data_IF_818888678514
#
_entry.id   IF_818888678514
#
_cell.length_a   1.000
_cell.length_b   1.000
_cell.length_c   1.000
_cell.angle_alpha   90.00
_cell.angle_beta   90.00
_cell.angle_gamma   90.00
#
_symmetry.space_group_name_H-M   'P 1'
#
loop_
_entity.id
_entity.type
_entity.pdbx_description
1 polymer ?
#
# COMPACT_ATOMS: atom_id res chain seq x y z
N UNK A 1 -0.35 18.40 -0.80
CA UNK A 1 0.56 17.58 -1.89
C UNK A 1 0.04 16.31 -1.63
N UNK A 2 0.03 16.00 -2.98
CA UNK A 2 0.18 14.62 -3.53
C UNK A 2 1.12 13.82 -3.91
N UNK A 3 1.31 12.63 -3.76
CA UNK A 3 2.85 11.73 -4.10
C UNK A 3 2.23 11.16 -5.56
N UNK A 4 3.21 10.37 -6.11
CA UNK A 4 3.18 9.61 -7.03
C UNK A 4 3.48 8.38 -6.51
N UNK A 5 3.17 7.35 -6.62
CA UNK A 5 3.25 5.87 -6.19
C UNK A 5 4.40 5.70 -6.99
N UNK A 6 6.22 5.30 -6.32
CA UNK A 6 7.01 4.72 -6.99
C UNK A 6 6.96 3.23 -7.24
N UNK A 7 7.80 3.49 -8.32
CA UNK A 7 8.30 1.56 -8.88
C UNK A 7 8.72 1.01 -7.97
N UNK A 8 9.76 1.54 -7.17
CA UNK A 8 10.61 0.81 -7.03
C UNK A 8 10.33 1.81 -5.01
N UNK A 9 11.09 0.85 -4.63
CA UNK A 9 11.68 1.96 -3.01
C UNK A 9 11.95 0.80 -1.89
N UNK A 10 12.87 1.19 -0.32
CA UNK A 10 13.88 0.35 0.10
C UNK A 10 12.76 0.45 1.57
N UNK A 11 13.02 -0.58 2.57
CA UNK A 11 12.01 -0.43 3.62
C UNK A 11 13.36 -1.69 4.16
N UNK A 12 14.26 -0.73 5.22
CA UNK A 12 15.00 -1.54 6.37
C UNK A 12 15.94 -2.14 5.28
N UNK A 13 16.20 -3.81 5.17
CA UNK A 13 16.99 -4.70 4.35
C UNK A 13 16.36 -4.93 2.80
N UNK A 14 15.22 -4.53 2.57
CA UNK A 14 14.16 -5.64 1.56
C UNK A 14 13.91 -3.88 0.86
N UNK A 15 14.60 -4.45 -0.25
CA UNK A 15 14.36 -3.76 -1.69
C UNK A 15 12.74 -3.94 -2.51
N UNK A 16 12.14 -3.02 -2.50
CA UNK A 16 10.42 -3.29 -2.90
C UNK A 16 10.35 -2.73 -4.42
N UNK A 17 9.37 -3.62 -5.32
CA UNK A 17 8.85 -3.13 -6.84
C UNK A 17 7.33 -2.97 -6.66
N UNK A 18 7.06 -2.24 -6.94
CA UNK A 18 5.49 -1.95 -6.86
C UNK A 18 4.70 -2.16 -8.43
N UNK A 19 4.03 -2.87 -8.45
CA UNK A 19 3.17 -3.75 -9.80
C UNK A 19 1.83 -3.08 -9.26
N UNK A 20 1.20 -2.32 -10.52
CA UNK A 20 -0.22 -2.38 -10.74
C UNK A 20 -0.45 -3.05 -11.80
N UNK A 21 -1.03 -4.34 -11.05
CA UNK A 21 -1.86 -5.57 -11.64
C UNK A 21 -3.64 -5.61 -11.74
N UNK A 22 -4.06 -5.94 -12.58
CA UNK A 22 -5.90 -6.17 -12.89
C UNK A 22 -6.63 -7.01 -11.52
N UNK A 23 -5.94 -7.71 -11.11
CA UNK A 23 -6.40 -8.47 -9.96
C UNK A 23 -5.33 -8.62 -9.25
N UNK A 24 -5.08 -8.33 -7.89
CA UNK A 24 -4.15 -8.69 -7.06
C UNK A 24 -4.63 -10.18 -5.86
N UNK A 25 -3.44 -11.10 -5.96
CA UNK A 25 -3.65 -12.36 -5.49
C UNK A 25 -4.82 -13.45 -5.96
N UNK A 26 -4.93 -14.55 -5.12
CA UNK A 26 -5.98 -15.26 -5.77
C UNK A 26 -7.21 -14.90 -5.13
N UNK A 27 -7.63 -13.74 -3.98
CA UNK A 27 -9.30 -13.56 -3.61
C UNK A 27 -9.52 -12.49 -4.43
N UNK A 28 -8.43 -11.73 -5.56
CA UNK A 28 -8.82 -10.41 -5.80
C UNK A 28 -9.36 -8.99 -5.12
N UNK A 29 -8.04 -8.74 -4.07
CA UNK A 29 -7.99 -8.13 -3.22
C UNK A 29 -7.41 -6.79 -4.24
N UNK A 30 -7.62 -5.61 -3.51
CA UNK A 30 -7.69 -4.25 -4.29
C UNK A 30 -5.93 -4.11 -4.14
N UNK A 31 -5.18 -4.55 -2.82
CA UNK A 31 -3.56 -4.12 -2.88
C UNK A 31 -3.25 -5.58 -1.67
N UNK A 32 -1.71 -5.87 -2.17
CA UNK A 32 -1.44 -6.88 -1.57
C UNK A 32 0.19 -6.73 -1.33
N UNK A 33 0.43 -6.96 0.14
CA UNK A 33 2.10 -6.70 -0.25
C UNK A 33 2.55 -8.05 0.06
N UNK A 34 3.55 -8.10 -0.13
CA UNK A 34 4.45 -9.41 -0.31
C UNK A 34 5.85 -9.41 0.70
N UNK A 35 6.49 -10.22 1.77
CA UNK A 35 7.35 -10.13 2.46
C UNK A 35 8.53 -10.05 1.89
N UNK A 36 8.80 -10.99 0.38
CA UNK A 36 9.69 -10.95 -0.20
C UNK A 36 10.33 -9.64 -1.02
N UNK A 37 9.69 -8.76 -1.58
CA UNK A 37 9.75 -7.39 -2.02
C UNK A 37 8.79 -7.19 -2.92
N UNK A 38 8.11 -7.60 -3.18
CA UNK A 38 6.87 -6.18 -3.75
C UNK A 38 5.96 -6.17 -3.00
N UNK A 39 4.82 -4.66 -3.85
CA UNK A 39 3.85 -4.75 -3.66
C UNK A 39 2.60 -4.65 -5.10
N UNK A 40 1.68 -5.58 -4.68
CA UNK A 40 0.90 -5.19 -5.90
C UNK A 40 -0.56 -4.36 -5.18
N UNK A 41 -1.17 -3.47 -6.12
CA UNK A 41 -1.89 -2.58 -6.89
C UNK A 41 -2.92 -2.74 -8.10
N UNK A 42 -4.36 -3.31 -7.49
CA UNK A 42 -5.30 -3.37 -8.28
C UNK A 42 -5.68 -2.20 -8.82
N UNK A 43 -5.25 -1.99 -10.28
CA UNK A 43 -5.97 -0.69 -11.56
C UNK A 43 -7.34 -0.78 -11.91
N UNK A 44 -7.83 -2.31 -11.71
CA UNK A 44 -9.15 -2.34 -11.80
C UNK A 44 -10.04 -3.07 -10.71
N UNK A 45 -11.00 -3.05 -10.90
CA UNK A 45 -12.10 -3.95 -9.80
C UNK A 45 -13.47 -4.02 -10.67
N UNK A 46 -14.32 -4.86 -10.85
CA UNK A 46 -15.27 -5.32 -11.16
C UNK A 46 -15.50 -4.97 -12.49
N UNK A 47 -14.42 -4.97 -13.21
CA UNK A 47 -14.52 -4.35 -14.43
C UNK A 47 -14.34 -2.32 -14.67
N UNK A 48 -14.28 -1.86 -13.35
CA UNK A 48 -14.25 -0.82 -13.47
C UNK A 48 -12.78 -0.35 -13.16
N UNK A 49 -12.21 0.93 -13.87
CA UNK A 49 -10.68 1.51 -13.26
C UNK A 49 -11.03 1.67 -12.15
N UNK A 50 -9.85 1.80 -11.14
CA UNK A 50 -9.53 2.11 -9.82
C UNK A 50 -8.94 3.61 -10.24
N UNK A 51 -9.34 4.71 -9.24
CA UNK A 51 -8.94 5.90 -9.63
C UNK A 51 -7.64 5.88 -9.21
N UNK A 52 -6.74 6.94 -9.00
CA UNK A 52 -5.39 6.76 -8.72
C UNK A 52 -5.10 7.40 -7.03
N UNK A 53 -6.47 8.04 -6.90
CA UNK A 53 -6.50 8.62 -5.55
C UNK A 53 -6.55 7.64 -4.52
N UNK A 54 -7.48 6.07 -4.96
CA UNK A 54 -7.69 5.07 -4.43
C UNK A 54 -6.59 4.55 -4.56
N UNK A 55 -5.92 4.60 -5.59
CA UNK A 55 -4.60 3.47 -5.64
C UNK A 55 -3.10 4.18 -5.01
N UNK A 56 -3.53 5.18 -4.69
CA UNK A 56 -2.23 5.97 -3.33
C UNK A 56 -2.79 5.46 -2.40
N UNK A 57 -3.76 5.54 -1.51
CA UNK A 57 -4.30 4.73 -0.57
C UNK A 57 -3.81 3.34 -0.27
N UNK A 58 -4.45 2.95 -1.10
CA UNK A 58 -4.24 1.37 -1.11
C UNK A 58 -2.38 0.97 -1.04
N UNK A 59 -1.32 1.94 -2.24
CA UNK A 59 -0.12 1.38 -1.75
C UNK A 59 0.33 2.02 -0.26
N UNK A 60 -0.29 3.08 0.21
CA UNK A 60 -0.12 3.34 1.66
C UNK A 60 -0.69 2.47 2.63
N UNK A 61 -1.46 1.81 2.38
CA UNK A 61 -2.23 0.68 3.22
C UNK A 61 -0.45 -0.55 3.11
N UNK A 62 -0.42 -0.91 1.82
CA UNK A 62 0.39 -1.90 1.80
C UNK A 62 1.87 -1.50 2.18
N UNK A 63 2.15 0.15 1.85
CA UNK A 63 3.51 -0.04 2.39
C UNK A 63 3.47 -0.04 4.22
N UNK A 64 2.38 -0.03 4.81
CA UNK A 64 2.21 -0.08 5.99
C UNK A 64 2.62 -1.33 6.41
N UNK A 65 2.32 -2.53 6.17
CA UNK A 65 2.37 -3.52 5.77
C UNK A 65 4.10 -4.15 5.97
N UNK A 66 4.49 -3.57 5.07
CA UNK A 66 6.24 -3.50 5.00
C UNK A 66 6.69 -2.79 5.78
N UNK A 67 6.61 -1.72 6.28
CA UNK A 67 7.32 -1.03 7.48
C UNK A 67 6.86 -1.86 8.67
N UNK A 68 6.13 -1.96 9.28
CA UNK A 68 5.56 -3.16 10.23
C UNK A 68 6.61 -4.52 10.47
N UNK A 69 6.78 -5.29 8.88
CA UNK A 69 7.02 -6.09 9.03
C UNK A 69 8.51 -6.09 9.57
N UNK A 70 9.25 -4.91 8.75
CA UNK A 70 10.87 -4.52 9.36
C UNK A 70 10.42 -4.18 10.74
N UNK A 71 10.24 -3.37 11.17
CA UNK A 71 9.82 -3.37 12.43
C UNK A 71 9.80 -4.26 13.38
N UNK A 72 9.48 -5.65 13.13
CA UNK A 72 9.07 -6.24 13.74
C UNK A 72 8.08 -6.88 14.33
N UNK A 73 6.90 -5.84 13.90
CA UNK A 73 5.85 -5.84 14.68
C UNK A 73 4.21 -6.48 14.51
N UNK A 74 4.37 -7.47 14.48
CA UNK A 74 3.92 -8.96 13.78
C UNK A 74 2.37 -8.56 14.07
N UNK A 75 2.28 -8.42 15.80
CA UNK A 75 0.66 -8.06 15.70
C UNK A 75 0.28 -6.87 15.54
N UNK A 76 0.86 -5.68 14.87
CA UNK A 76 0.27 -4.42 14.46
C UNK A 76 -0.28 -5.31 13.24
N UNK A 77 0.93 -5.83 12.39
CA UNK A 77 0.67 -6.08 11.36
C UNK A 77 -0.06 -6.90 11.08
N UNK A 78 -0.54 -7.81 11.61
CA UNK A 78 -1.99 -8.96 11.48
C UNK A 78 -2.95 -7.73 12.03
N UNK A 79 -3.17 -6.70 13.07
CA UNK A 79 -4.72 -5.71 12.99
C UNK A 79 -4.71 -5.10 11.95
N UNK A 80 -5.71 -5.34 11.21
CA UNK A 80 -6.08 -4.62 10.10
C UNK A 80 -7.00 -3.59 10.25
N UNK A 81 -7.48 -3.66 11.40
CA UNK A 81 -7.96 -2.18 12.11
C UNK A 81 -7.05 -1.02 12.07
N UNK A 82 -5.91 -1.27 13.21
CA UNK A 82 -5.11 -0.28 13.13
C UNK A 82 -4.17 -0.04 11.49
N UNK A 83 -4.05 -0.91 10.90
CA UNK A 83 -3.52 -0.59 9.73
C UNK A 83 -4.14 0.17 8.65
N UNK A 84 -5.47 -0.03 8.85
CA UNK A 84 -6.72 0.87 7.59
C UNK A 84 -6.56 1.90 8.84
N UNK A 85 -6.44 2.39 9.64
CA UNK A 85 -6.51 3.56 10.63
C UNK A 85 -5.16 4.32 10.40
N UNK A 86 -4.07 3.74 10.48
CA UNK A 86 -2.72 4.59 10.41
C UNK A 86 -2.85 4.85 8.60
N UNK A 87 -2.95 3.82 7.98
CA UNK A 87 -2.73 4.05 6.49
C UNK A 87 -3.88 5.57 6.14
N UNK A 88 -4.80 5.62 6.70
CA UNK A 88 -5.68 6.53 6.44
C UNK A 88 -5.53 7.34 6.93
N UNK A 89 -4.94 8.04 7.69
CA UNK A 89 -4.41 9.22 8.33
C UNK A 89 -3.13 9.56 7.43
N UNK A 90 -2.26 8.58 7.30
CA UNK A 90 -1.22 8.81 6.45
C UNK A 90 -1.53 9.52 5.16
N UNK A 91 -2.57 8.98 4.50
CA UNK A 91 -2.71 9.38 3.46
C UNK A 91 -3.87 10.94 3.37
N UNK A 92 -4.31 11.09 4.39
CA UNK A 92 -4.82 12.54 4.50
C UNK A 92 -4.08 13.74 5.07
N UNK A 93 -3.23 13.12 5.41
CA UNK A 93 -2.48 14.26 6.20
C UNK A 93 -1.08 14.58 4.30
N UNK A 94 -1.01 13.37 4.29
CA UNK A 94 0.40 13.63 2.47
C UNK A 94 -0.80 14.71 1.61
N UNK A 95 -2.05 14.20 1.33
CA UNK A 95 -3.24 14.70 0.51
C UNK A 95 -3.35 15.94 0.73
N UNK A 96 -3.43 16.87 2.23
CA UNK A 96 -3.74 17.72 2.83
C UNK A 96 -2.53 18.94 3.00
N UNK A 97 -1.39 18.17 2.68
CA UNK A 97 0.02 19.49 3.21
C UNK A 97 -0.30 20.31 1.90
N UNK A 98 0.43 21.21 2.54
CA UNK A 98 0.91 22.74 1.58
C UNK A 98 2.09 23.33 1.95
N UNK A 99 2.38 23.86 0.22
CA UNK A 99 3.63 24.67 1.01
C UNK A 99 4.05 25.75 1.32
#
# INVERSE_FOLDING_TARGET
MKFKIPKKFKVGTVDYEVKRVEHCGINDDFGRWYPFGFIEIANQSGGYNVSESRQQQIFLHELTHAILAQMGKEELNDDESFVNTFSSFLSEAINTMEE
#
